data_IF_132280663925
#
_entry.id   IF_132280663925
#
_cell.length_a   1.000
_cell.length_b   1.000
_cell.length_c   1.000
_cell.angle_alpha   90.00
_cell.angle_beta   90.00
_cell.angle_gamma   90.00
#
_symmetry.space_group_name_H-M   'P 1'
#
loop_
_entity.id
_entity.type
_entity.pdbx_description
1 polymer ?
#
# COMPACT_ATOMS: atom_id res chain seq x y z
N UNK A 1 -4.46 23.36 17.03
CA UNK A 1 -3.01 23.41 17.74
C UNK A 1 -2.74 21.89 17.07
N UNK A 2 -1.88 21.55 16.77
CA UNK A 2 -1.08 20.44 16.65
C UNK A 2 -0.72 19.66 17.80
N UNK A 3 -1.47 18.53 18.37
CA UNK A 3 -0.42 17.99 19.46
C UNK A 3 0.59 17.42 19.47
N UNK A 4 1.94 17.93 19.60
CA UNK A 4 3.34 17.60 19.53
C UNK A 4 3.68 15.91 20.58
N UNK A 5 3.51 14.64 19.57
CA UNK A 5 3.60 13.65 20.35
C UNK A 5 3.33 12.68 19.11
N UNK A 6 3.58 11.61 19.65
CA UNK A 6 2.52 10.40 19.01
C UNK A 6 1.53 9.97 19.29
N UNK A 7 0.28 10.28 18.37
CA UNK A 7 -1.09 9.82 18.68
C UNK A 7 -1.71 9.15 18.23
N UNK A 8 -2.16 7.90 18.93
CA UNK A 8 -3.00 7.09 18.62
C UNK A 8 -4.13 7.10 17.62
N UNK A 9 -4.13 6.64 16.50
CA UNK A 9 -5.09 6.40 15.54
C UNK A 9 -5.75 5.13 15.66
N UNK A 10 -7.31 5.61 15.75
CA UNK A 10 -7.91 4.41 15.88
C UNK A 10 -7.71 3.38 14.28
N UNK A 11 -7.40 2.39 14.10
CA UNK A 11 -7.22 1.05 12.91
C UNK A 11 -6.38 1.63 12.03
N UNK A 12 -5.60 2.46 12.75
CA UNK A 12 -3.94 2.87 11.49
C UNK A 12 -3.51 1.80 11.03
N UNK A 13 -2.93 0.61 11.92
CA UNK A 13 -2.53 -0.52 11.42
C UNK A 13 -2.98 -0.90 10.78
N UNK A 14 -4.25 -1.06 9.99
CA UNK A 14 -5.39 -1.25 8.69
C UNK A 14 -4.63 -0.82 7.55
N UNK A 15 -4.17 0.86 7.32
CA UNK A 15 -3.73 1.55 6.37
C UNK A 15 -1.92 0.93 6.30
N UNK A 16 -1.16 0.95 7.17
CA UNK A 16 -0.10 0.46 7.17
C UNK A 16 0.31 -0.97 7.02
N UNK A 17 -0.70 -1.83 7.60
CA UNK A 17 -0.77 -2.93 6.50
C UNK A 17 -0.73 -2.91 5.29
N UNK A 18 -1.71 -2.40 4.37
CA UNK A 18 -1.85 -2.39 3.18
C UNK A 18 -0.71 -1.59 2.58
N UNK A 19 0.19 -0.66 3.57
CA UNK A 19 1.29 -0.10 2.81
C UNK A 19 2.52 -0.99 2.50
N UNK A 20 2.64 -2.08 3.68
CA UNK A 20 3.01 -3.41 3.98
C UNK A 20 2.99 -4.26 2.87
N UNK A 21 2.00 -4.47 2.86
CA UNK A 21 2.07 -5.58 1.32
C UNK A 21 2.62 -4.84 -0.30
N UNK A 22 1.80 -3.85 -0.35
CA UNK A 22 2.35 -2.97 -1.69
C UNK A 22 3.83 -3.14 -1.49
N UNK A 23 4.68 -2.89 -0.81
CA UNK A 23 5.95 -2.77 -0.15
C UNK A 23 6.56 -3.81 -0.18
N UNK A 24 5.85 -5.03 0.02
CA UNK A 24 6.55 -6.73 -0.14
C UNK A 24 6.02 -6.69 -1.54
N UNK A 25 5.32 -5.93 -2.34
CA UNK A 25 5.45 -6.71 -3.88
C UNK A 25 6.69 -6.39 -4.67
N UNK A 26 7.58 -6.87 -5.09
CA UNK A 26 8.91 -6.51 -5.14
C UNK A 26 8.68 -5.58 -6.43
N UNK A 27 7.95 -6.06 -7.53
CA UNK A 27 7.73 -5.26 -8.49
C UNK A 27 7.41 -3.81 -8.50
N UNK A 28 6.63 -3.55 -7.21
CA UNK A 28 6.27 -1.99 -7.32
C UNK A 28 7.61 -1.30 -6.33
N UNK A 29 8.39 -1.50 -6.10
CA UNK A 29 9.81 -1.32 -5.11
C UNK A 29 10.57 -0.37 -6.06
N UNK A 30 10.06 -0.31 -7.45
CA UNK A 30 10.75 1.12 -8.42
C UNK A 30 9.67 0.59 -9.58
N UNK A 31 9.35 1.93 -10.05
CA UNK A 31 8.72 2.45 -11.14
C UNK A 31 9.27 2.54 -12.00
N UNK A 32 9.00 1.43 -13.37
CA UNK A 32 10.04 0.94 -14.03
C UNK A 32 8.99 1.55 -15.97
N UNK A 33 7.68 1.75 -15.63
CA UNK A 33 6.56 2.02 -16.30
C UNK A 33 6.87 3.56 -17.26
N UNK A 34 6.76 3.42 -18.28
CA UNK A 34 6.86 4.52 -19.08
C UNK A 34 5.39 5.41 -18.53
N UNK A 35 4.03 4.49 -18.93
CA UNK A 35 2.54 5.23 -18.61
C UNK A 35 2.31 5.13 -17.01
N UNK A 36 1.90 6.35 -16.71
CA UNK A 36 1.62 6.26 -15.14
C UNK A 36 0.31 5.08 -15.01
N UNK A 37 -0.58 4.76 -15.83
CA UNK A 37 -1.92 3.99 -16.07
C UNK A 37 -1.22 2.47 -15.87
N UNK A 38 0.16 2.05 -16.32
CA UNK A 38 0.50 0.70 -16.11
C UNK A 38 0.56 0.51 -14.64
N UNK A 39 1.74 1.68 -14.09
CA UNK A 39 2.17 1.63 -12.79
C UNK A 39 0.97 1.53 -11.67
N UNK A 40 -0.32 2.19 -11.91
CA UNK A 40 -1.74 2.07 -11.11
C UNK A 40 -2.04 0.70 -11.28
N UNK A 41 -2.15 0.20 -12.94
CA UNK A 41 -2.49 -1.36 -13.12
C UNK A 41 -1.78 -2.42 -11.93
N UNK A 42 -0.27 -2.12 -11.96
CA UNK A 42 0.61 -2.97 -11.02
C UNK A 42 -0.25 -2.72 -9.41
N UNK A 43 -0.78 -1.63 -8.99
CA UNK A 43 -1.06 -1.14 -7.65
C UNK A 43 -2.46 -2.28 -7.62
N UNK A 44 -3.63 -2.39 -8.43
CA UNK A 44 -4.45 -2.64 -8.50
C UNK A 44 -4.24 -4.40 -8.33
N UNK A 45 -3.57 -4.97 -9.34
CA UNK A 45 -3.45 -6.06 -9.33
C UNK A 45 -3.20 -7.06 -7.79
N UNK A 46 -1.44 -5.99 -7.17
CA UNK A 46 -1.06 -6.40 -5.94
C UNK A 46 -2.35 -5.94 -5.00
N UNK A 47 -2.91 -5.50 -4.82
CA UNK A 47 -4.49 -5.26 -3.86
C UNK A 47 -5.19 -6.44 -4.18
N UNK A 48 -5.43 -6.66 -5.49
CA UNK A 48 -6.21 -7.96 -5.91
C UNK A 48 -5.78 -9.08 -5.16
N UNK A 49 -4.94 -9.75 -4.92
CA UNK A 49 -3.74 -10.23 -4.68
C UNK A 49 -3.83 -10.40 -3.03
N UNK A 50 -3.48 -9.40 -2.54
CA UNK A 50 -3.70 -9.04 -0.73
C UNK A 50 -4.96 -9.40 -0.05
N UNK A 51 -5.93 -8.91 -0.97
CA UNK A 51 -7.57 -9.28 -0.87
C UNK A 51 -7.43 -10.81 -0.81
N UNK A 52 -7.31 -11.34 -1.93
CA UNK A 52 -7.30 -13.32 -1.72
C UNK A 52 -6.51 -13.73 -1.10
N UNK A 53 -5.09 -13.52 -0.47
CA UNK A 53 -4.85 -13.73 0.79
C UNK A 53 -5.33 -13.77 2.14
N UNK A 54 -6.62 -12.96 2.43
CA UNK A 54 -7.52 -12.69 3.33
C UNK A 54 -8.49 -13.06 3.30
N UNK A 55 -8.77 -13.83 2.28
CA UNK A 55 -10.25 -14.37 2.18
C UNK A 55 -10.04 -15.96 2.47
#
# INVERSE_FOLDING_TARGET
EQTKGFVLLKKRWVVERTFGWLMGCRRLVRDYELLPETSETFIYLAMIDMIRRLA
#
